data_IF_238377427299
#
_entry.id   IF_238377427299
#
_cell.length_a   1.000
_cell.length_b   1.000
_cell.length_c   1.000
_cell.angle_alpha   90.00
_cell.angle_beta   90.00
_cell.angle_gamma   90.00
#
_symmetry.space_group_name_H-M   'P 1'
#
loop_
_entity.id
_entity.type
_entity.pdbx_description
1 polymer ?
#
# COMPACT_ATOMS: atom_id res chain seq x y z
N UNK A 1 24.96 1.63 -13.74
CA UNK A 1 23.34 0.24 -14.21
C UNK A 1 22.28 1.13 -13.88
N UNK A 2 20.99 0.53 -14.59
CA UNK A 2 19.74 1.07 -14.22
C UNK A 2 19.57 0.11 -12.86
N UNK A 3 18.72 0.90 -11.83
CA UNK A 3 17.85 0.16 -11.03
C UNK A 3 16.61 0.19 -10.59
N UNK A 4 16.04 -0.36 -10.27
CA UNK A 4 14.44 -0.11 -9.81
C UNK A 4 13.81 1.05 -9.70
N UNK A 5 12.82 1.71 -9.84
CA UNK A 5 12.22 2.69 -9.76
C UNK A 5 10.96 2.76 -9.66
N UNK A 6 10.90 3.06 -8.07
CA UNK A 6 9.37 2.54 -7.81
C UNK A 6 8.86 4.31 -8.03
N UNK A 7 7.25 4.44 -8.30
CA UNK A 7 6.49 5.58 -8.63
C UNK A 7 5.44 5.87 -8.11
N UNK A 8 5.21 6.82 -6.89
CA UNK A 8 4.26 6.67 -6.30
C UNK A 8 3.71 8.28 -5.67
N UNK A 9 2.57 8.24 -5.21
CA UNK A 9 2.18 9.45 -4.75
C UNK A 9 2.45 9.93 -3.08
N UNK A 10 2.98 11.04 -2.91
CA UNK A 10 3.61 11.56 -1.50
C UNK A 10 2.63 11.47 -0.10
N UNK A 11 1.52 10.74 -0.30
CA UNK A 11 1.07 9.87 0.74
C UNK A 11 0.89 8.50 0.90
N UNK A 12 0.65 8.22 2.45
CA UNK A 12 0.97 6.98 3.20
C UNK A 12 -0.33 5.70 3.17
N UNK A 13 -0.02 5.59 1.58
CA UNK A 13 -0.76 4.54 1.09
C UNK A 13 -0.34 3.18 0.65
N UNK A 14 -0.39 2.43 -0.50
CA UNK A 14 -0.21 1.30 -0.82
C UNK A 14 1.18 1.39 -1.59
N UNK A 15 1.80 2.33 -1.90
CA UNK A 15 3.39 2.07 -1.91
C UNK A 15 4.54 1.79 -1.22
N UNK A 16 3.71 2.28 0.53
CA UNK A 16 4.42 1.82 1.58
C UNK A 16 5.01 0.65 1.89
N UNK A 17 4.15 -0.45 1.57
CA UNK A 17 4.63 -1.54 1.67
C UNK A 17 6.18 -2.38 0.55
N UNK A 18 5.69 -1.63 -0.44
CA UNK A 18 7.11 -1.76 -1.01
C UNK A 18 8.34 -1.24 -1.10
N UNK A 19 8.06 -0.02 -0.63
CA UNK A 19 9.37 0.94 0.08
C UNK A 19 9.95 0.23 0.93
N UNK A 20 9.15 -0.38 2.58
CA UNK A 20 9.67 -1.20 3.59
C UNK A 20 10.29 -2.53 3.18
N UNK A 21 9.51 -3.22 1.87
CA UNK A 21 10.24 -4.38 1.27
C UNK A 21 11.91 -4.07 0.91
N UNK A 22 11.85 -3.05 -0.08
CA UNK A 22 13.04 -2.71 -1.17
C UNK A 22 14.04 -2.35 0.21
N UNK A 23 13.97 -0.92 1.04
CA UNK A 23 14.80 -0.62 2.25
C UNK A 23 15.06 -1.88 2.86
N UNK A 24 14.38 -2.61 3.81
CA UNK A 24 14.88 -3.39 4.37
C UNK A 24 15.26 -4.48 4.23
N UNK A 25 15.19 -4.20 2.58
CA UNK A 25 16.10 -5.70 2.74
C UNK A 25 17.09 -5.20 1.69
N UNK A 26 17.39 -4.13 1.43
CA UNK A 26 18.93 -2.94 0.71
C UNK A 26 18.79 -3.17 -0.55
N UNK A 27 17.70 -3.48 -1.30
CA UNK A 27 17.75 -3.55 -2.43
C UNK A 27 18.01 -2.27 -3.23
N UNK A 28 18.67 -1.80 -4.01
CA UNK A 28 19.05 -0.95 -4.97
C UNK A 28 17.70 -0.46 -5.43
N UNK A 29 17.17 0.94 -5.23
CA UNK A 29 15.64 1.51 -5.76
C UNK A 29 16.13 3.05 -5.66
N UNK A 30 15.40 3.83 -6.98
CA UNK A 30 15.01 5.33 -6.95
C UNK A 30 13.39 5.40 -6.48
N UNK A 31 13.20 6.28 -5.41
CA UNK A 31 11.83 6.01 -4.81
C UNK A 31 11.83 7.88 -6.37
N UNK A 32 10.31 7.46 -7.15
CA UNK A 32 10.00 9.16 -8.33
C UNK A 32 8.49 9.25 -7.25
N UNK A 33 8.65 10.52 -6.24
CA UNK A 33 7.11 11.18 -5.59
C UNK A 33 6.86 11.75 -6.43
N UNK A 34 5.56 11.55 -6.67
CA UNK A 34 4.69 12.49 -7.22
C UNK A 34 3.66 13.10 -6.26
N UNK A 35 3.29 14.29 -6.19
CA UNK A 35 2.66 14.64 -5.37
C UNK A 35 1.06 14.66 -5.97
N UNK A 36 0.20 14.58 -4.56
CA UNK A 36 -0.90 13.50 -4.33
C UNK A 36 -1.99 14.80 -5.05
N UNK A 37 -2.25 15.95 -4.04
CA UNK A 37 -2.66 17.43 -4.56
C UNK A 37 -1.75 18.31 -5.33
N UNK A 38 -2.26 19.32 -5.77
CA UNK A 38 -1.82 20.44 -6.16
C UNK A 38 -1.84 21.83 -5.12
N UNK A 39 -1.01 22.72 -5.43
CA UNK A 39 -1.28 23.66 -4.59
C UNK A 39 -2.37 24.25 -3.94
N UNK A 40 -3.24 24.31 -4.75
CA UNK A 40 -4.50 25.00 -4.53
C UNK A 40 -5.58 23.36 -3.96
N UNK A 41 -5.23 21.85 -3.79
CA UNK A 41 -5.31 20.98 -3.02
C UNK A 41 -5.10 21.40 -2.21
N UNK A 42 -4.07 21.41 -1.33
CA UNK A 42 -3.16 21.13 -0.19
C UNK A 42 -4.22 22.66 0.42
N UNK A 43 -4.00 23.90 -0.59
CA UNK A 43 -4.78 25.00 0.18
C UNK A 43 -6.52 24.59 0.91
N UNK A 44 -7.64 23.87 -0.07
CA UNK A 44 -8.78 23.58 0.27
C UNK A 44 -8.88 22.91 1.57
N UNK A 45 -7.74 21.82 1.67
CA UNK A 45 -8.04 21.04 2.41
C UNK A 45 -7.15 21.91 3.68
N UNK A 46 -6.23 22.28 3.90
CA UNK A 46 -6.16 23.62 5.35
C UNK A 46 -6.65 24.11 5.31
N UNK A 47 -7.55 25.05 4.62
CA UNK A 47 -8.87 26.32 4.67
C UNK A 47 -9.83 25.56 5.49
N UNK A 48 -10.89 23.79 5.21
CA UNK A 48 -11.49 23.77 5.42
C UNK A 48 -11.24 22.82 6.09
N UNK A 49 -10.17 22.09 6.93
CA UNK A 49 -10.09 21.23 7.81
C UNK A 49 -10.28 19.80 7.73
N UNK A 50 -10.10 19.66 5.95
CA UNK A 50 -10.60 18.49 5.48
C UNK A 50 -9.37 17.22 6.03
N UNK A 51 -9.96 15.92 5.99
CA UNK A 51 -9.36 14.79 6.44
C UNK A 51 -8.61 14.19 5.19
N UNK A 52 -7.56 13.38 5.20
CA UNK A 52 -7.23 12.53 4.35
C UNK A 52 -8.63 11.50 3.57
N UNK A 53 -8.94 11.24 4.84
CA UNK A 53 -10.32 9.94 4.40
C UNK A 53 -11.28 10.82 3.48
N UNK A 54 -11.57 12.02 3.88
CA UNK A 54 -12.36 12.87 2.49
C UNK A 54 -12.24 13.15 1.32
N UNK A 55 -10.17 13.41 1.51
CA UNK A 55 -10.09 13.69 -0.27
C UNK A 55 -9.92 12.33 -0.69
N UNK A 56 -9.58 10.68 0.05
CA UNK A 56 -10.03 9.74 -0.85
C UNK A 56 -11.13 9.49 -1.73
N UNK A 57 -12.16 10.09 -0.24
CA UNK A 57 -13.79 9.92 -1.05
C UNK A 57 -13.81 10.83 -2.21
N UNK A 58 -13.72 12.14 -1.63
CA UNK A 58 -14.08 13.11 -2.98
C UNK A 58 -12.88 12.62 -4.43
N UNK A 59 -11.79 12.45 -4.11
CA UNK A 59 -11.25 11.95 -5.20
C UNK A 59 -11.69 10.26 -6.33
N UNK A 60 -12.40 9.40 -5.44
CA UNK A 60 -13.23 8.48 -5.88
C UNK A 60 -14.49 9.43 -6.72
N UNK A 61 -15.14 10.31 -6.15
CA UNK A 61 -16.05 11.38 -6.62
C UNK A 61 -15.49 12.53 -7.61
N UNK A 62 -14.41 12.50 -8.38
CA UNK A 62 -13.61 13.21 -8.90
C UNK A 62 -13.37 14.64 -8.36
N UNK A 63 -14.19 15.06 -7.75
CA UNK A 63 -13.50 16.42 -6.67
C UNK A 63 -12.54 16.96 -6.30
N UNK A 64 -11.44 16.65 -6.36
CA UNK A 64 -10.32 16.42 -5.64
C UNK A 64 -9.41 17.37 -6.54
N UNK A 65 -8.77 18.31 -6.32
CA UNK A 65 -7.42 19.00 -7.07
C UNK A 65 -6.00 18.26 -7.17
N UNK A 66 -5.84 16.55 -7.97
CA UNK A 66 -4.60 16.34 -8.12
C UNK A 66 -3.85 17.40 -8.77
N UNK A 67 -2.82 16.65 -8.49
CA UNK A 67 -1.30 17.41 -8.98
C UNK A 67 -1.21 17.34 -10.54
N UNK A 68 -0.97 18.48 -10.90
CA UNK A 68 -0.71 18.94 -12.64
C UNK A 68 0.79 17.50 -12.80
N UNK A 69 1.72 17.24 -12.53
CA UNK A 69 2.58 16.23 -12.54
C UNK A 69 1.49 14.88 -12.76
N UNK A 70 0.60 14.76 -11.71
CA UNK A 70 0.00 13.07 -11.88
C UNK A 70 -0.55 13.44 -13.27
N UNK A 71 -1.92 13.87 -13.46
CA UNK A 71 -2.46 14.56 -14.41
C UNK A 71 -1.96 14.27 -15.73
N UNK A 72 -0.31 15.01 -15.77
CA UNK A 72 0.49 14.89 -16.97
C UNK A 72 1.10 13.25 -17.20
N UNK A 73 1.63 12.58 -15.99
CA UNK A 73 1.89 11.39 -15.71
C UNK A 73 0.92 10.07 -16.06
N UNK A 74 0.02 10.14 -15.67
CA UNK A 74 -1.56 9.29 -15.79
C UNK A 74 -1.99 8.48 -17.10
N UNK A 75 -1.62 9.02 -18.33
CA UNK A 75 -1.54 8.37 -19.30
C UNK A 75 -0.55 7.56 -19.70
N UNK A 76 0.48 7.76 -19.14
CA UNK A 76 2.17 6.86 -19.58
C UNK A 76 1.35 5.76 -18.50
N UNK A 77 0.91 5.50 -17.41
CA UNK A 77 1.27 4.48 -16.23
C UNK A 77 0.02 3.64 -16.86
N UNK A 78 0.36 2.04 -16.06
CA UNK A 78 -0.26 1.09 -17.27
C UNK A 78 -1.77 1.00 -15.97
N UNK A 79 -2.77 1.29 -16.54
CA UNK A 79 -4.28 1.05 -16.14
C UNK A 79 -4.74 2.70 -15.24
N UNK A 80 -3.45 3.53 -15.68
CA UNK A 80 -3.77 4.86 -15.40
C UNK A 80 -3.99 5.37 -13.78
N UNK A 81 -2.71 4.03 -12.94
CA UNK A 81 -2.60 3.99 -11.31
C UNK A 81 -1.32 4.35 -11.17
N UNK A 82 -1.50 4.29 -9.44
CA UNK A 82 0.10 4.31 -8.75
C UNK A 82 -0.62 3.56 -7.72
N UNK A 83 0.95 2.18 -6.93
CA UNK A 83 1.96 2.70 -7.48
C UNK A 83 2.12 2.20 -8.92
N UNK A 84 3.68 2.06 -9.01
CA UNK A 84 4.04 1.72 -10.28
C UNK A 84 5.74 1.46 -10.10
N UNK A 85 5.97 -0.20 -10.12
CA UNK A 85 7.72 -0.05 -10.17
C UNK A 85 7.86 -0.18 -12.02
N UNK A 86 9.42 0.34 -12.20
CA UNK A 86 9.85 0.16 -13.48
C UNK A 86 11.07 -1.07 -12.98
N UNK A 87 11.34 -1.48 -13.89
CA UNK A 87 12.40 -2.59 -13.86
C UNK A 87 13.45 -1.46 -14.60
N UNK A 88 15.03 -2.31 -14.10
CA UNK A 88 16.20 -1.68 -14.94
C UNK A 88 15.91 -1.95 -16.28
N UNK A 89 15.29 -2.88 -17.01
CA UNK A 89 14.80 -3.20 -18.68
C UNK A 89 13.88 -1.93 -19.06
N UNK A 90 13.35 -1.69 -18.37
CA UNK A 90 12.23 -0.44 -18.28
C UNK A 90 10.50 -1.35 -18.48
N UNK A 91 10.60 -2.52 -18.13
CA UNK A 91 9.18 -2.59 -18.22
C UNK A 91 8.03 -2.03 -16.52
N UNK A 92 6.90 -1.86 -17.06
CA UNK A 92 6.16 -0.83 -15.74
C UNK A 92 5.67 -1.96 -15.62
N UNK A 93 5.10 -2.31 -13.79
CA UNK A 93 4.60 -2.94 -13.28
C UNK A 93 3.34 -2.03 -12.59
N UNK A 94 2.25 -2.72 -12.39
CA UNK A 94 0.85 -2.15 -11.85
C UNK A 94 0.65 -2.76 -10.79
N UNK A 95 -0.17 -2.25 -10.12
CA UNK A 95 -0.79 -2.99 -9.02
C UNK A 95 0.47 -3.57 -7.79
N UNK A 96 -0.54 -3.13 -6.19
CA UNK A 96 0.67 -2.91 -5.15
C UNK A 96 1.16 -4.61 -5.11
N UNK A 97 0.69 -5.42 -4.77
CA UNK A 97 0.10 -6.70 -4.21
C UNK A 97 0.88 -7.24 -5.39
N UNK A 98 0.83 -6.66 -6.83
CA UNK A 98 1.68 -7.69 -8.08
C UNK A 98 2.70 -7.38 -8.14
N UNK A 99 3.37 -5.77 -7.50
CA UNK A 99 4.76 -5.15 -7.32
C UNK A 99 5.58 -6.13 -6.47
N UNK A 100 4.34 -6.62 -5.11
CA UNK A 100 5.02 -7.18 -4.03
C UNK A 100 5.61 -8.28 -4.00
N UNK A 101 4.67 -9.23 -5.32
CA UNK A 101 5.02 -10.50 -5.62
C UNK A 101 6.28 -10.90 -6.69
N UNK A 102 5.95 -9.45 -7.06
CA UNK A 102 7.40 -9.42 -8.27
C UNK A 102 9.00 -9.50 -7.44
N UNK A 103 8.73 -8.74 -6.53
CA UNK A 103 10.23 -8.45 -5.85
C UNK A 103 10.03 -9.55 -4.88
N UNK A 104 9.17 -10.07 -3.94
CA UNK A 104 9.22 -11.25 -3.36
C UNK A 104 10.38 -12.55 -4.24
N UNK A 105 9.49 -12.48 -5.53
CA UNK A 105 10.21 -13.90 -6.15
C UNK A 105 11.25 -13.60 -6.54
N UNK A 106 11.95 -12.43 -7.19
CA UNK A 106 13.08 -12.02 -7.70
C UNK A 106 14.40 -11.99 -6.40
N UNK A 107 13.63 -11.70 -5.34
CA UNK A 107 14.50 -11.59 -3.94
C UNK A 107 14.75 -12.50 -2.60
N UNK A 108 13.84 -13.31 -3.15
CA UNK A 108 13.85 -14.68 -2.07
C UNK A 108 13.32 -14.02 -0.66
N UNK A 109 11.91 -13.36 -1.16
CA UNK A 109 11.03 -13.40 0.27
C UNK A 109 9.67 -13.45 0.25
N UNK A 110 9.21 -14.46 -0.80
CA UNK A 110 7.93 -15.19 -0.84
C UNK A 110 8.35 -16.80 -0.09
N UNK A 111 8.60 -16.62 1.03
CA UNK A 111 8.88 -18.53 1.82
C UNK A 111 9.63 -19.09 1.11
N UNK A 112 9.57 -20.42 1.81
CA UNK A 112 10.51 -21.64 1.37
C UNK A 112 9.63 -22.57 0.58
N UNK A 113 8.75 -23.22 0.91
CA UNK A 113 7.81 -24.16 0.69
C UNK A 113 6.39 -23.51 0.40
N UNK A 114 5.59 -24.56 -0.91
CA UNK A 114 4.50 -24.07 -1.52
C UNK A 114 3.59 -23.96 -0.15
N UNK A 115 3.32 -24.14 0.85
CA UNK A 115 2.46 -23.74 2.20
C UNK A 115 2.88 -21.92 2.67
N UNK A 116 4.38 -21.97 2.78
CA UNK A 116 4.26 -21.12 2.81
C UNK A 116 4.05 -19.77 2.01
N UNK A 117 4.37 -20.15 0.90
CA UNK A 117 3.88 -19.10 -0.49
C UNK A 117 2.46 -19.20 -0.23
N UNK A 118 1.71 -20.02 -0.14
CA UNK A 118 0.47 -20.20 -0.44
C UNK A 118 -0.10 -18.87 1.01
N UNK A 119 0.33 -19.67 2.39
CA UNK A 119 0.11 -18.60 3.13
C UNK A 119 0.35 -16.98 3.29
N UNK A 120 1.32 -16.75 2.55
CA UNK A 120 1.70 -15.38 2.16
C UNK A 120 0.67 -14.83 1.77
N UNK A 121 0.01 -15.41 0.39
CA UNK A 121 -0.66 -14.78 -0.57
C UNK A 121 -2.10 -14.56 0.59
N UNK A 122 -2.20 -15.93 1.20
CA UNK A 122 -3.94 -15.94 1.92
C UNK A 122 -3.52 -14.28 3.23
N UNK A 123 -2.11 -13.78 3.53
CA UNK A 123 -2.16 -13.17 4.65
C UNK A 123 -2.26 -11.42 3.72
N UNK A 124 -1.73 -11.41 3.22
CA UNK A 124 -1.29 -10.40 1.68
C UNK A 124 -2.89 -10.20 1.77
N UNK A 125 -3.93 -10.83 1.00
CA UNK A 125 -5.00 -10.38 0.30
C UNK A 125 -5.96 -10.20 1.21
N UNK A 126 -5.70 -10.68 2.75
CA UNK A 126 -6.86 -10.33 3.88
C UNK A 126 -6.57 -8.70 4.37
N UNK A 127 -5.06 -8.65 4.51
CA UNK A 127 -4.18 -7.54 4.66
C UNK A 127 -4.97 -6.52 3.70
N UNK A 128 -4.84 -6.63 2.17
CA UNK A 128 -5.94 -5.70 1.29
C UNK A 128 -6.98 -5.64 1.70
N UNK A 129 -7.91 -6.50 1.80
CA UNK A 129 -9.25 -6.66 2.09
C UNK A 129 -9.59 -5.44 3.51
N UNK A 130 -8.81 -5.93 4.30
CA UNK A 130 -9.26 -5.58 5.83
C UNK A 130 -8.90 -3.71 5.70
N UNK A 131 -7.74 -3.40 4.56
CA UNK A 131 -7.41 -2.09 4.45
C UNK A 131 -8.42 -0.74 3.27
N UNK A 132 -8.92 -2.18 2.61
CA UNK A 132 -10.22 -1.42 1.62
C UNK A 132 -10.75 -1.28 2.47
N UNK A 133 -11.85 -1.78 3.85
CA UNK A 133 -12.34 -1.96 4.57
C UNK A 133 -12.57 -0.67 5.49
N UNK A 134 -11.09 -0.58 6.03
CA UNK A 134 -11.00 0.57 7.03
C UNK A 134 -10.36 2.18 6.51
N UNK A 135 -10.46 2.31 4.88
CA UNK A 135 -10.63 3.29 3.83
C UNK A 135 -12.11 3.46 3.95
N UNK A 136 -13.28 2.43 3.63
CA UNK A 136 -14.24 2.71 2.97
C UNK A 136 -15.26 2.89 4.20
N UNK A 137 -14.98 2.43 5.55
CA UNK A 137 -15.33 2.82 6.53
C UNK A 137 -15.12 3.87 7.32
N UNK A 138 -14.04 4.54 6.96
CA UNK A 138 -13.88 5.92 7.78
C UNK A 138 -14.43 6.92 7.33
N UNK A 139 -15.30 6.57 6.04
CA UNK A 139 -16.29 7.86 5.50
C UNK A 139 -17.20 8.44 6.39
N UNK A 140 -17.36 9.55 6.53
CA UNK A 140 -18.28 9.89 7.74
C UNK A 140 -18.11 10.87 8.63
N UNK A 141 -18.54 10.62 9.77
CA UNK A 141 -18.44 11.68 10.78
C UNK A 141 -17.33 11.36 11.21
N UNK A 142 -15.84 12.31 11.22
CA UNK A 142 -14.76 11.26 11.98
C UNK A 142 -15.19 10.99 13.25
N UNK A 143 -15.87 11.35 14.13
CA UNK A 143 -16.17 10.99 15.47
C UNK A 143 -16.47 9.93 15.70
N UNK A 144 -17.72 9.50 14.97
CA UNK A 144 -18.71 8.47 14.70
C UNK A 144 -17.69 7.09 14.10
N UNK A 145 -17.42 7.68 12.77
CA UNK A 145 -16.09 6.73 12.38
C UNK A 145 -15.02 6.21 12.76
N UNK A 146 -13.97 7.36 13.17
CA UNK A 146 -13.17 6.91 14.31
C UNK A 146 -13.34 5.93 15.42
N UNK A 147 -14.81 5.99 16.50
CA UNK A 147 -14.45 4.93 17.43
C UNK A 147 -14.67 3.76 16.86
N UNK A 148 -15.82 3.56 15.95
CA UNK A 148 -16.41 2.66 15.06
C UNK A 148 -15.32 1.53 14.36
N UNK A 149 -13.99 2.43 13.90
CA UNK A 149 -12.74 2.08 13.44
C UNK A 149 -11.76 1.29 14.22
N UNK A 150 -11.53 2.20 15.49
CA UNK A 150 -10.95 1.49 16.60
C UNK A 150 -11.91 0.37 17.76
N UNK A 151 -13.19 0.45 17.46
CA UNK A 151 -13.66 -0.30 18.60
C UNK A 151 -13.93 -1.98 17.67
N UNK A 152 -14.04 -1.94 16.22
CA UNK A 152 -15.07 -2.72 15.75
C UNK A 152 -14.00 -3.30 14.54
N UNK A 153 -13.86 -2.26 13.93
CA UNK A 153 -13.12 -2.87 11.99
C UNK A 153 -11.25 -3.13 12.34
N UNK A 154 -10.54 -2.54 13.13
CA UNK A 154 -9.52 -2.93 13.77
C UNK A 154 -8.97 -4.23 14.19
N UNK A 155 -9.97 -4.17 15.39
CA UNK A 155 -9.83 -5.63 16.06
C UNK A 155 -10.62 -6.87 15.19
N UNK A 156 -11.04 -6.90 14.15
CA UNK A 156 -11.71 -7.55 13.44
C UNK A 156 -11.12 -7.94 12.47
N UNK A 157 -9.95 -7.22 11.77
CA UNK A 157 -9.08 -7.29 10.67
C UNK A 157 -7.50 -7.87 11.40
N UNK A 158 -7.47 -7.62 12.69
CA UNK A 158 -6.06 -7.54 12.97
C UNK A 158 -6.13 -8.83 14.00
N UNK A 159 -6.94 -9.70 14.21
CA UNK A 159 -6.92 -10.91 15.26
C UNK A 159 -6.82 -11.77 14.33
N UNK A 160 -7.13 -11.74 13.09
CA UNK A 160 -6.91 -13.02 12.21
C UNK A 160 -5.19 -13.21 12.04
N UNK A 161 -4.60 -12.27 11.79
CA UNK A 161 -3.32 -11.70 11.87
C UNK A 161 -2.81 -12.54 13.18
N UNK A 162 -3.16 -12.18 14.17
CA UNK A 162 -2.56 -12.37 15.59
C UNK A 162 -2.66 -13.71 15.61
N UNK A 163 -3.56 -14.67 15.73
CA UNK A 163 -3.59 -16.44 15.47
C UNK A 163 -2.87 -16.68 14.16
N UNK A 164 -2.68 -16.15 13.28
CA UNK A 164 -2.03 -16.66 12.52
C UNK A 164 -0.38 -16.55 12.99
N UNK A 165 -0.26 -15.43 13.17
CA UNK A 165 1.19 -15.04 14.02
C UNK A 165 1.77 -16.41 14.99
N UNK A 166 0.38 -16.35 15.83
CA UNK A 166 0.66 -17.52 16.78
C UNK A 166 1.14 -18.98 17.16
N UNK A 167 0.71 -19.15 15.16
CA UNK A 167 0.92 -20.65 15.17
C UNK A 167 1.94 -20.49 14.70
N UNK A 168 3.15 -19.70 14.19
CA UNK A 168 4.72 -19.80 14.04
C UNK A 168 5.43 -19.59 15.36
N UNK A 169 6.25 -20.13 15.50
CA UNK A 169 6.35 -19.99 17.02
C UNK A 169 6.02 -19.33 17.91
N UNK A 170 4.74 -19.82 18.05
CA UNK A 170 4.09 -18.87 19.67
C UNK A 170 4.05 -17.25 19.14
N UNK A 171 4.47 -16.93 18.29
CA UNK A 171 4.46 -15.57 17.73
C UNK A 171 5.93 -15.02 18.34
N UNK A 172 6.89 -15.16 18.42
CA UNK A 172 7.48 -14.95 18.39
C UNK A 172 8.90 -15.14 17.21
N UNK A 173 8.28 -15.14 16.24
CA UNK A 173 9.20 -15.27 14.81
C UNK A 173 8.58 -14.27 13.37
N UNK A 174 8.29 -14.48 12.82
CA UNK A 174 7.67 -14.32 11.48
C UNK A 174 6.42 -14.22 11.34
N UNK A 175 5.62 -13.90 10.29
CA UNK A 175 4.21 -14.35 10.47
C UNK A 175 4.30 -15.55 9.53
N UNK A 176 5.14 -15.89 8.96
CA UNK A 176 4.98 -17.47 8.00
C UNK A 176 6.80 -17.70 7.70
N UNK A 177 6.83 -18.79 8.08
CA UNK A 177 8.39 -19.58 8.30
C UNK A 177 9.61 -18.96 9.21
N UNK A 178 10.87 -19.00 8.24
CA UNK A 178 11.73 -18.41 9.56
C UNK A 178 12.61 -17.25 9.05
N UNK A 179 11.91 -15.98 7.61
CA UNK A 179 12.49 -15.43 7.79
C UNK A 179 11.50 -14.16 6.54
N UNK A 180 12.05 -13.23 6.84
CA UNK A 180 11.15 -12.07 6.06
C UNK A 180 10.22 -12.35 4.95
N UNK A 181 9.32 -12.12 4.54
CA UNK A 181 8.69 -11.74 3.32
C UNK A 181 7.64 -10.86 2.99
N UNK A 182 7.36 -10.60 1.79
CA UNK A 182 6.08 -9.33 1.80
C UNK A 182 5.34 -9.64 2.65
#
# INVERSE_FOLDING_TARGET
>A
MSILKLIYFDCKARAHAIRYLLADNGIPHEDIIIPFLSEAGVADVEANGITLDRIFSDAYDMNVNLSEEWNTLKPDMPFNVLPVLKTPEGKLISQANAILRFLARKYDLYGTTDDDVTQIDILTEHESEGREQIYVKAYGDYAIQREKLVKLILPDNLRPLENELKKNNGGTGFLVGKKISF
#
